data_IF_687681829604
#
_entry.id   IF_687681829604
#
_cell.length_a   1.000
_cell.length_b   1.000
_cell.length_c   1.000
_cell.angle_alpha   90.00
_cell.angle_beta   90.00
_cell.angle_gamma   90.00
#
_symmetry.space_group_name_H-M   'P 1'
#
loop_
_entity.id
_entity.type
_entity.pdbx_description
1 polymer ?
#
# COMPACT_ATOMS: atom_id res chain seq x y z
N UNK A 1 -5.63 -10.76 -6.03
CA UNK A 1 -6.78 -9.52 -6.24
C UNK A 1 -7.31 -8.70 -4.67
N UNK A 2 -7.04 -7.98 -5.50
CA UNK A 2 -7.13 -6.89 -4.21
C UNK A 2 -8.43 -5.95 -3.55
N UNK A 3 -9.58 -7.03 -3.95
CA UNK A 3 -10.66 -6.31 -3.88
C UNK A 3 -12.08 -7.40 -3.87
N UNK A 4 -12.61 -8.10 -3.59
CA UNK A 4 -13.69 -8.76 -3.64
C UNK A 4 -15.10 -8.24 -3.21
N UNK A 5 -16.16 -8.26 -4.08
CA UNK A 5 -17.27 -7.83 -3.91
C UNK A 5 -18.22 -9.34 -3.26
N UNK A 6 -18.72 -8.76 -2.25
CA UNK A 6 -19.89 -9.64 -1.52
C UNK A 6 -20.81 -9.19 -1.63
N UNK A 7 -22.00 -9.88 -2.17
CA UNK A 7 -23.47 -9.83 -2.23
C UNK A 7 -24.27 -10.46 -1.29
N UNK A 8 -24.68 -9.76 -0.08
CA UNK A 8 -25.14 -10.55 0.67
C UNK A 8 -27.14 -10.15 1.06
N UNK A 9 -27.88 -11.21 0.86
CA UNK A 9 -29.44 -11.59 1.06
C UNK A 9 -29.55 -11.13 2.65
N UNK A 10 -30.36 -10.05 2.71
CA UNK A 10 -30.29 -9.67 4.41
C UNK A 10 -31.23 -10.26 4.49
N UNK A 11 -31.53 -11.03 6.17
CA UNK A 11 -32.24 -12.22 6.27
C UNK A 11 -32.94 -11.48 7.76
N UNK A 12 -32.84 -10.08 7.85
CA UNK A 12 -33.38 -9.36 9.18
C UNK A 12 -33.88 -8.33 8.80
N UNK A 13 -35.30 -8.19 7.74
CA UNK A 13 -35.34 -6.54 7.10
C UNK A 13 -35.96 -5.79 8.32
N UNK A 14 -35.85 -6.06 9.75
CA UNK A 14 -36.98 -5.20 10.95
C UNK A 14 -35.77 -4.64 11.29
N UNK A 15 -34.47 -5.14 11.56
CA UNK A 15 -33.30 -4.57 12.38
C UNK A 15 -33.18 -3.16 11.64
N UNK A 16 -32.06 -2.07 12.37
CA UNK A 16 -31.76 -1.03 12.00
C UNK A 16 -30.65 -1.74 10.98
N UNK A 17 -30.07 -0.67 10.35
CA UNK A 17 -28.94 -1.32 8.76
C UNK A 17 -27.46 -1.17 10.18
N UNK A 18 -27.91 -0.60 11.04
CA UNK A 18 -26.43 -0.46 11.81
C UNK A 18 -25.91 -1.76 12.92
N UNK A 19 -26.91 -2.46 13.59
CA UNK A 19 -27.29 -3.55 13.87
C UNK A 19 -26.72 -4.91 13.19
N UNK A 20 -27.55 -4.63 12.04
CA UNK A 20 -27.75 -5.22 10.56
C UNK A 20 -25.78 -5.51 10.42
N UNK A 21 -25.21 -4.27 9.94
CA UNK A 21 -23.94 -4.39 10.04
C UNK A 21 -22.75 -4.97 11.11
N UNK A 22 -23.57 -4.71 12.52
CA UNK A 22 -22.65 -5.38 13.78
C UNK A 22 -22.92 -6.83 13.61
N UNK A 23 -24.33 -7.63 13.32
CA UNK A 23 -24.13 -8.91 13.19
C UNK A 23 -23.93 -9.54 12.71
N UNK A 24 -24.07 -9.17 11.30
CA UNK A 24 -23.31 -9.93 9.90
C UNK A 24 -21.50 -9.94 10.13
N UNK A 25 -20.49 -8.60 10.97
CA UNK A 25 -19.34 -8.48 11.05
C UNK A 25 -18.97 -9.66 12.44
N UNK A 26 -19.82 -10.06 13.08
CA UNK A 26 -19.52 -10.61 13.84
C UNK A 26 -19.74 -12.31 13.34
N UNK A 27 -20.82 -12.63 13.06
CA UNK A 27 -21.08 -13.74 12.73
C UNK A 27 -20.16 -14.24 11.42
N UNK A 28 -19.61 -13.32 10.28
CA UNK A 28 -18.90 -13.84 9.29
C UNK A 28 -17.39 -13.96 10.07
N UNK A 29 -16.98 -13.30 10.67
CA UNK A 29 -15.49 -12.76 11.67
C UNK A 29 -15.25 -14.76 12.35
N UNK A 30 -16.35 -14.95 12.82
CA UNK A 30 -16.69 -16.36 13.70
C UNK A 30 -16.01 -17.69 12.62
N UNK A 31 -16.35 -17.70 11.55
CA UNK A 31 -15.86 -18.72 10.10
C UNK A 31 -14.15 -17.93 9.50
N UNK A 32 -14.44 -17.11 9.93
CA UNK A 32 -13.28 -16.71 9.47
C UNK A 32 -11.54 -16.95 10.27
N UNK A 33 -10.29 -17.55 9.88
CA UNK A 33 -9.62 -18.65 10.32
C UNK A 33 -8.10 -17.40 10.38
N UNK A 34 -7.74 -16.82 9.10
CA UNK A 34 -6.42 -16.10 9.31
C UNK A 34 -6.98 -14.33 8.48
N UNK A 35 -8.23 -13.84 8.46
CA UNK A 35 -8.76 -13.12 8.30
C UNK A 35 -9.81 -12.08 9.15
N UNK A 36 -9.98 -10.92 9.26
CA UNK A 36 -10.83 -10.34 9.82
C UNK A 36 -11.97 -9.09 8.94
N UNK A 37 -13.26 -9.33 9.10
CA UNK A 37 -13.71 -8.20 8.18
C UNK A 37 -13.77 -7.27 9.84
N UNK A 38 -13.47 -5.87 9.57
CA UNK A 38 -13.20 -4.87 10.52
C UNK A 38 -14.57 -3.89 10.50
N UNK A 39 -14.74 -3.52 9.42
CA UNK A 39 -15.98 -2.85 9.28
C UNK A 39 -17.39 -3.12 7.90
N UNK A 40 -18.30 -3.08 7.80
CA UNK A 40 -19.06 -3.47 6.92
C UNK A 40 -20.39 -1.83 6.99
N UNK A 41 -20.18 -1.59 5.11
CA UNK A 41 -20.84 -0.75 5.07
C UNK A 41 -21.84 -1.20 3.77
N UNK A 42 -23.08 -0.46 3.72
CA UNK A 42 -24.42 -0.30 3.00
C UNK A 42 -23.66 0.46 1.72
N UNK A 43 -23.92 -0.26 0.17
CA UNK A 43 -23.14 0.68 -0.16
C UNK A 43 -24.58 0.87 -1.49
N UNK A 44 -24.69 1.26 -2.74
CA UNK A 44 -25.12 1.06 -3.91
C UNK A 44 -25.02 0.26 -4.68
N UNK A 45 -26.22 -0.33 -5.34
CA UNK A 45 -26.05 -1.83 -5.92
C UNK A 45 -24.71 -2.06 -7.16
N UNK A 46 -24.47 -0.51 -7.68
CA UNK A 46 -23.65 -0.22 -8.72
C UNK A 46 -22.28 0.15 -8.22
N UNK A 47 -22.14 -0.13 -6.89
CA UNK A 47 -20.78 0.17 -6.32
C UNK A 47 -19.52 -1.06 -6.82
N UNK A 48 -18.85 -0.64 -6.88
CA UNK A 48 -17.28 -1.43 -7.35
C UNK A 48 -16.23 -0.73 -6.59
N UNK A 49 -15.78 -1.87 -5.58
CA UNK A 49 -14.82 -1.36 -4.72
C UNK A 49 -13.04 -1.61 -5.25
N UNK A 50 -13.33 -1.99 -6.79
CA UNK A 50 -11.90 -1.86 -7.26
C UNK A 50 -12.21 -0.21 -8.26
N UNK A 51 -13.48 -0.57 -9.02
CA UNK A 51 -13.42 0.87 -9.75
C UNK A 51 -13.88 2.40 -9.15
N UNK A 52 -14.79 2.21 -7.63
CA UNK A 52 -14.58 3.59 -7.48
C UNK A 52 -13.78 4.08 -6.41
N UNK A 53 -12.50 3.39 -6.23
CA UNK A 53 -11.17 3.63 -5.70
C UNK A 53 -10.44 4.32 -6.11
N UNK A 54 -10.66 5.58 -5.03
CA UNK A 54 -9.62 7.09 -5.87
C UNK A 54 -8.08 6.44 -5.89
N UNK A 55 -8.00 6.54 -4.81
CA UNK A 55 -6.54 6.07 -4.43
C UNK A 55 -6.27 5.06 -3.28
N UNK A 56 -5.03 4.22 -3.62
CA UNK A 56 -4.55 3.31 -2.42
C UNK A 56 -3.11 3.32 -2.20
N UNK A 57 -2.76 3.25 -0.60
CA UNK A 57 -1.42 3.42 -0.64
C UNK A 57 -0.95 2.35 0.08
N UNK A 58 0.12 1.92 -0.09
CA UNK A 58 0.80 0.74 0.20
C UNK A 58 2.09 1.12 1.04
N UNK A 59 2.69 0.07 2.24
CA UNK A 59 3.78 0.36 2.67
C UNK A 59 4.62 -0.93 1.90
N UNK A 60 6.14 -0.54 1.55
CA UNK A 60 6.92 -1.94 1.11
C UNK A 60 7.85 -1.51 2.58
N UNK A 61 8.11 -2.56 3.37
CA UNK A 61 8.95 -3.20 4.43
C UNK A 61 10.43 -3.81 3.93
N UNK A 62 11.60 -3.12 4.77
CA UNK A 62 12.62 -3.64 4.00
C UNK A 62 13.61 -3.51 4.67
N UNK A 63 14.83 -4.13 5.16
CA UNK A 63 15.80 -4.16 5.90
C UNK A 63 17.18 -3.59 5.10
N UNK A 64 17.48 -2.19 5.81
CA UNK A 64 18.83 -1.67 5.14
C UNK A 64 20.11 -3.02 5.10
N UNK A 65 20.71 -2.43 4.06
CA UNK A 65 21.95 -3.57 3.56
C UNK A 65 22.95 -2.65 3.12
N UNK A 66 23.21 -1.77 3.68
CA UNK A 66 24.04 -0.40 3.40
C UNK A 66 23.26 0.27 1.92
N UNK A 67 22.47 0.50 1.80
CA UNK A 67 21.41 1.11 0.83
C UNK A 67 22.14 2.70 0.62
N UNK A 68 22.46 3.16 -0.08
CA UNK A 68 22.44 4.60 -0.61
C UNK A 68 21.03 5.41 -0.51
N UNK A 69 20.23 5.59 0.67
CA UNK A 69 19.14 6.45 0.83
C UNK A 69 18.63 7.72 0.56
N UNK A 70 19.57 8.29 -0.36
CA UNK A 70 19.86 9.66 -0.94
C UNK A 70 19.25 9.78 -2.25
N UNK A 71 20.45 8.42 -2.95
CA UNK A 71 19.74 7.76 -4.33
C UNK A 71 18.52 7.09 -4.59
N UNK A 72 18.49 6.72 -3.58
CA UNK A 72 16.58 5.81 -3.07
C UNK A 72 15.61 6.94 -3.63
N UNK A 73 15.76 8.05 -2.61
CA UNK A 73 14.73 9.27 -2.51
C UNK A 73 15.16 9.87 -3.65
N UNK A 74 15.82 10.10 -5.03
CA UNK A 74 15.86 10.78 -6.31
C UNK A 74 15.18 9.97 -7.47
N UNK A 75 15.60 8.58 -6.79
CA UNK A 75 14.25 7.26 -7.82
C UNK A 75 13.13 7.87 -7.26
N UNK A 76 12.77 7.77 -5.98
CA UNK A 76 11.48 7.96 -5.55
C UNK A 76 10.37 9.11 -6.41
N UNK A 77 11.58 9.93 -6.55
CA UNK A 77 11.15 12.03 -7.42
C UNK A 77 10.51 10.81 -8.53
N UNK A 78 11.44 10.33 -9.18
CA UNK A 78 11.40 9.84 -10.83
C UNK A 78 10.10 9.30 -10.86
N UNK A 79 9.41 8.80 -9.90
CA UNK A 79 8.13 8.17 -10.55
C UNK A 79 6.67 8.64 -10.14
N UNK A 80 7.10 9.76 -9.58
CA UNK A 80 5.65 10.71 -9.33
C UNK A 80 5.51 11.25 -10.58
N UNK A 81 3.64 11.53 -10.50
CA UNK A 81 3.09 11.68 -11.47
C UNK A 81 2.52 10.46 -12.60
N UNK A 82 2.28 10.31 -14.03
CA UNK A 82 1.47 9.97 -14.80
C UNK A 82 2.27 9.66 -15.54
N UNK A 83 2.88 8.06 -16.03
CA UNK A 83 4.18 7.14 -16.52
C UNK A 83 3.32 5.95 -16.78
N UNK A 84 4.14 5.29 -17.90
CA UNK A 84 3.75 4.36 -18.78
C UNK A 84 4.64 3.32 -18.15
N UNK A 85 4.10 2.53 -17.26
CA UNK A 85 4.58 1.37 -15.97
C UNK A 85 5.02 0.21 -16.63
N UNK A 86 4.52 0.14 -18.13
CA UNK A 86 4.86 -1.25 -18.82
C UNK A 86 6.12 -1.67 -18.25
N UNK A 87 7.51 -1.52 -18.12
CA UNK A 87 8.93 -1.46 -17.69
C UNK A 87 8.54 -2.18 -16.53
N UNK A 88 7.45 -1.31 -15.55
CA UNK A 88 7.70 -1.74 -13.97
C UNK A 88 6.65 -2.88 -13.47
N UNK A 89 5.98 -3.45 -14.83
CA UNK A 89 4.79 -4.66 -14.75
C UNK A 89 5.15 -5.96 -14.73
N UNK A 90 4.52 -7.43 -14.35
CA UNK A 90 4.44 -8.47 -15.06
C UNK A 90 3.08 -8.17 -16.77
N UNK A 91 3.78 -8.06 -17.55
CA UNK A 91 2.72 -8.19 -18.66
C UNK A 91 1.63 -9.44 -18.68
N UNK A 92 0.45 -9.14 -18.89
CA UNK A 92 -0.25 -9.74 -18.82
C UNK A 92 -1.59 -9.75 -20.09
N UNK A 93 -1.45 -10.90 -20.68
CA UNK A 93 -1.60 -11.32 -22.47
C UNK A 93 -3.09 -10.30 -22.78
N UNK A 94 -4.09 -9.61 -21.48
CA UNK A 94 -4.67 -8.42 -22.04
C UNK A 94 -4.48 -6.89 -21.44
N UNK A 95 -3.59 -6.54 -20.79
CA UNK A 95 -3.32 -5.74 -20.47
C UNK A 95 -3.08 -4.23 -21.31
N UNK A 96 -4.24 -3.32 -21.72
CA UNK A 96 -4.48 -2.93 -22.84
C UNK A 96 -4.10 -1.09 -22.71
N UNK A 97 -3.64 -0.89 -20.88
CA UNK A 97 -3.33 0.50 -20.39
C UNK A 97 -2.14 0.47 -19.53
N UNK A 98 -1.28 0.84 -19.79
CA UNK A 98 -0.14 0.24 -18.62
C UNK A 98 0.48 2.12 -18.28
N UNK A 99 -0.60 2.74 -18.81
CA UNK A 99 -0.26 3.87 -17.63
C UNK A 99 -0.85 4.28 -16.57
N UNK A 100 -0.70 5.00 -15.55
CA UNK A 100 -0.85 4.97 -13.98
C UNK A 100 -0.20 5.78 -13.35
N UNK A 101 -1.23 6.89 -12.43
CA UNK A 101 -0.31 8.23 -11.70
C UNK A 101 0.11 7.90 -9.97
N UNK A 102 1.53 7.93 -9.95
CA UNK A 102 1.97 7.93 -8.62
C UNK A 102 1.40 9.26 -7.73
N UNK A 103 1.10 9.65 -6.70
CA UNK A 103 0.59 10.91 -6.07
C UNK A 103 1.82 11.16 -5.05
N UNK A 104 2.28 9.91 -4.42
CA UNK A 104 3.33 9.79 -3.78
C UNK A 104 4.29 8.52 -3.62
N UNK A 105 5.30 9.14 -3.10
CA UNK A 105 6.54 7.55 -3.14
C UNK A 105 7.40 8.41 -2.26
N UNK A 106 7.93 7.96 -1.48
CA UNK A 106 9.07 8.19 -0.29
C UNK A 106 9.65 7.16 0.71
N UNK A 107 11.14 7.29 1.21
CA UNK A 107 11.48 5.99 1.67
C UNK A 107 11.53 6.66 2.94
N UNK A 108 10.39 6.01 3.88
CA UNK A 108 10.85 6.61 5.41
C UNK A 108 12.14 5.62 6.38
N UNK A 109 12.22 5.71 7.30
CA UNK A 109 13.08 5.47 8.61
C UNK A 109 11.97 4.72 9.81
N UNK A 110 12.20 3.40 9.94
CA UNK A 110 11.12 2.73 10.87
C UNK A 110 12.09 2.88 12.20
N UNK A 111 12.98 2.27 11.86
CA UNK A 111 14.22 2.17 13.04
C UNK A 111 15.48 2.18 12.43
N UNK A 112 16.90 1.83 13.19
CA UNK A 112 18.24 1.75 12.66
C UNK A 112 18.46 0.75 11.64
N UNK A 113 17.69 -0.46 11.52
CA UNK A 113 17.66 -1.05 10.67
C UNK A 113 16.26 -1.75 9.61
N UNK A 114 15.71 -0.93 9.98
CA UNK A 114 14.39 -1.04 9.36
C UNK A 114 13.80 -0.07 9.08
N UNK A 115 13.33 -0.06 7.36
CA UNK A 115 12.79 1.08 6.32
C UNK A 115 11.82 0.45 5.74
N UNK A 116 10.54 1.50 5.37
CA UNK A 116 9.52 1.22 4.77
C UNK A 116 9.57 2.28 3.18
N UNK A 117 9.10 1.92 2.41
CA UNK A 117 8.59 2.81 1.23
C UNK A 117 7.13 3.13 1.40
N UNK A 118 6.81 4.22 1.16
CA UNK A 118 5.32 4.70 1.02
C UNK A 118 5.09 5.39 0.09
N UNK A 119 3.91 4.68 -0.94
CA UNK A 119 3.36 4.89 -2.34
C UNK A 119 2.25 4.87 -1.89
N UNK A 120 1.78 5.66 -2.68
CA UNK A 120 0.37 6.18 -2.91
C UNK A 120 -0.06 6.33 -4.46
N UNK A 121 -1.11 6.18 -4.94
CA UNK A 121 -1.36 6.09 -6.57
C UNK A 121 -2.52 5.48 -6.38
N UNK A 122 -3.23 6.27 -7.78
CA UNK A 122 -4.78 6.12 -8.24
C UNK A 122 -4.56 4.82 -8.54
N UNK A 123 -4.40 3.92 -9.24
CA UNK A 123 -4.65 2.29 -9.67
C UNK A 123 -3.18 2.19 -9.81
N UNK A 124 -2.94 0.38 -9.22
CA UNK A 124 -1.18 0.23 -9.97
C UNK A 124 -1.34 -1.25 -10.75
N UNK A 125 -0.49 -1.36 -11.84
CA UNK A 125 -0.57 -2.91 -12.63
C UNK A 125 0.08 -4.06 -11.52
N UNK A 126 0.06 -5.46 -12.13
CA UNK A 126 0.61 -6.08 -11.44
C UNK A 126 2.09 -6.71 -11.62
N UNK A 127 2.21 -6.63 -9.81
CA UNK A 127 3.35 -6.30 -9.68
C UNK A 127 4.17 -5.50 -9.69
N UNK A 128 3.63 -3.84 -9.78
CA UNK A 128 3.99 -2.56 -9.99
C UNK A 128 5.18 -2.22 -9.16
N UNK A 129 4.15 -2.28 -7.84
CA UNK A 129 5.15 -1.80 -6.70
C UNK A 129 6.32 -2.31 -6.32
N UNK A 130 6.13 -4.05 -6.47
CA UNK A 130 7.54 -5.08 -6.69
C UNK A 130 8.65 -4.43 -7.36
N UNK A 131 8.22 -4.21 -8.69
CA UNK A 131 9.09 -3.86 -9.35
C UNK A 131 9.88 -2.63 -9.47
N UNK A 132 9.27 -1.37 -8.89
CA UNK A 132 9.60 0.03 -8.43
C UNK A 132 10.35 -0.22 -7.54
N UNK A 133 10.29 -1.01 -6.72
CA UNK A 133 11.28 -1.33 -5.24
C UNK A 133 12.17 -2.11 -5.92
N UNK A 134 12.08 -3.03 -6.69
CA UNK A 134 13.58 -3.64 -6.92
C UNK A 134 14.27 -2.44 -7.81
N UNK A 135 13.75 -1.70 -8.62
CA UNK A 135 14.52 -1.19 -9.03
C UNK A 135 15.15 0.05 -8.59
N UNK A 136 14.57 0.57 -7.21
CA UNK A 136 14.94 1.27 -6.03
C UNK A 136 16.17 0.65 -5.32
N UNK A 137 15.82 -1.22 -4.54
CA UNK A 137 17.20 -1.31 -4.05
C UNK A 137 18.35 -1.45 -5.10
N UNK A 138 18.65 -1.44 -6.61
CA UNK A 138 19.04 -1.55 -7.55
C UNK A 138 20.27 -0.51 -7.74
N UNK A 139 19.30 0.67 -7.35
CA UNK A 139 19.61 2.39 -7.72
C UNK A 139 20.63 2.84 -5.92
N UNK A 140 20.03 2.03 -4.81
CA UNK A 140 21.02 2.05 -3.86
C UNK A 140 21.84 1.33 -3.60
N UNK A 141 21.86 0.21 -4.03
CA UNK A 141 23.48 -0.52 -4.42
C UNK A 141 24.60 -0.29 -4.96
N UNK A 142 24.03 0.84 -5.77
CA UNK A 142 24.46 1.50 -6.69
C UNK A 142 24.87 0.84 -8.28
N UNK A 143 24.30 -0.18 -8.36
CA UNK A 143 24.03 -1.31 -9.36
C UNK A 143 23.01 -0.36 -10.89
N UNK A 144 22.50 -0.13 -10.14
CA UNK A 144 21.67 1.18 -11.44
C UNK A 144 21.97 2.90 -11.35
N UNK A 145 22.34 3.21 -12.12
CA UNK A 145 22.22 4.82 -12.36
C UNK A 145 21.06 5.28 -12.84
N UNK A 146 20.47 6.74 -11.73
CA UNK A 146 19.33 7.74 -11.83
C UNK A 146 18.92 7.63 -13.51
N UNK A 147 19.62 7.69 -14.28
CA UNK A 147 19.68 7.95 -15.65
C UNK A 147 18.97 6.47 -15.91
N UNK A 148 19.80 5.58 -16.02
CA UNK A 148 19.01 3.83 -16.29
C UNK A 148 17.51 4.09 -15.38
N UNK A 149 16.85 4.45 -14.79
CA UNK A 149 15.99 4.45 -13.84
C UNK A 149 14.99 5.50 -15.11
N UNK A 150 15.46 6.93 -15.20
CA UNK A 150 14.79 7.63 -16.42
C UNK A 150 14.32 7.33 -17.31
N UNK A 151 15.22 6.14 -18.01
CA UNK A 151 14.89 5.88 -19.44
C UNK A 151 14.08 4.39 -19.54
N UNK A 152 14.57 3.52 -18.40
CA UNK A 152 13.33 2.60 -18.00
C UNK A 152 11.99 3.44 -17.90
N UNK A 153 11.88 4.24 -17.51
CA UNK A 153 10.40 5.43 -17.36
C UNK A 153 9.84 5.74 -18.81
N UNK A 154 10.49 6.07 -19.67
CA UNK A 154 10.25 6.61 -20.60
C UNK A 154 10.66 5.74 -21.93
N UNK A 155 10.59 4.50 -21.65
CA UNK A 155 10.82 3.09 -22.69
C UNK A 155 11.93 3.86 -23.49
N UNK A 156 12.91 4.15 -23.23
CA UNK A 156 14.05 4.17 -23.81
C UNK A 156 15.12 2.72 -23.77
N UNK A 157 16.23 2.52 -24.71
CA UNK A 157 16.98 1.48 -24.86
C UNK A 157 17.47 1.56 -23.41
N UNK A 158 17.26 1.04 -22.94
CA UNK A 158 18.34 1.13 -21.51
C UNK A 158 18.61 -0.33 -20.93
N UNK A 159 19.86 -0.78 -19.95
CA UNK A 159 20.18 -1.89 -19.51
C UNK A 159 19.27 -2.69 -19.60
N UNK A 160 19.09 -4.42 -19.50
CA UNK A 160 18.30 -5.40 -19.61
C UNK A 160 17.72 -5.02 -18.38
N UNK A 161 16.65 -5.55 -17.87
CA UNK A 161 16.01 -5.51 -16.47
C UNK A 161 16.32 -6.77 -16.33
N UNK A 162 17.24 -7.62 -15.88
CA UNK A 162 17.40 -8.48 -15.27
C UNK A 162 17.73 -8.92 -13.62
N UNK A 163 17.12 -7.92 -12.96
CA UNK A 163 17.10 -7.56 -11.94
C UNK A 163 15.94 -8.14 -10.93
N UNK A 164 16.03 -9.06 -9.76
CA UNK A 164 14.82 -10.12 -9.42
C UNK A 164 14.13 -8.90 -8.91
N UNK A 165 12.46 -9.08 -8.99
CA UNK A 165 11.63 -8.82 -8.48
C UNK A 165 11.84 -8.84 -6.95
N UNK A 166 11.36 -7.88 -6.16
CA UNK A 166 11.37 -7.29 -4.66
C UNK A 166 10.41 -8.53 -4.30
N UNK A 167 10.69 -9.27 -2.77
CA UNK A 167 9.73 -9.86 -2.16
C UNK A 167 8.51 -9.37 -1.63
N UNK A 168 7.60 -10.47 -1.69
CA UNK A 168 5.95 -9.67 -1.89
C UNK A 168 6.04 -9.91 0.35
N UNK A 169 6.71 -10.22 1.13
CA UNK A 169 6.71 -10.43 2.65
C UNK A 169 6.48 -8.95 2.91
N UNK A 170 7.32 -7.67 2.29
CA UNK A 170 7.19 -6.89 2.50
C UNK A 170 5.97 -5.85 1.82
N UNK A 171 5.31 -6.40 1.17
CA UNK A 171 4.15 -5.25 0.73
C UNK A 171 3.15 -5.75 1.67
N UNK A 172 2.55 -4.68 1.72
CA UNK A 172 1.38 -4.18 2.45
C UNK A 172 -0.04 -2.79 2.02
N UNK A 173 -1.02 -3.30 1.75
CA UNK A 173 -2.08 -2.86 1.28
C UNK A 173 -2.97 -1.80 2.74
N UNK A 174 -1.91 -0.60 2.77
CA UNK A 174 -2.23 0.25 4.36
C UNK A 174 -3.19 0.99 3.93
N UNK A 175 -4.29 1.86 3.46
CA UNK A 175 -5.52 2.35 3.08
C UNK A 175 -5.55 2.73 1.56
N UNK A 176 -6.73 3.09 1.80
CA UNK A 176 -7.94 3.12 0.06
C UNK A 176 -8.66 4.37 0.42
N UNK A 177 -9.14 4.51 -0.10
CA UNK A 177 -10.09 5.87 -0.63
C UNK A 177 -11.15 5.92 -1.79
N UNK A 178 -12.30 6.55 -1.17
CA UNK A 178 -13.63 6.03 -2.07
C UNK A 178 -13.89 7.67 -2.08
N UNK A 179 -14.58 7.97 -3.08
CA UNK A 179 -15.29 9.37 -3.07
C UNK A 179 -16.14 9.60 -2.28
N UNK A 180 -17.37 8.67 -2.00
CA UNK A 180 -18.47 9.18 -1.32
C UNK A 180 -18.81 8.39 -0.45
N UNK A 181 -18.10 7.27 0.00
CA UNK A 181 -17.97 6.43 1.10
C UNK A 181 -16.77 6.98 2.35
N UNK A 182 -17.16 7.73 3.37
CA UNK A 182 -16.36 7.85 4.38
C UNK A 182 -16.31 6.72 4.99
N UNK A 183 -15.49 5.90 4.84
CA UNK A 183 -14.97 4.66 5.81
C UNK A 183 -14.47 5.48 7.20
N UNK A 184 -15.43 6.19 7.87
CA UNK A 184 -14.73 6.15 9.71
C UNK A 184 -13.90 5.01 9.92
N UNK A 185 -13.21 4.68 9.81
CA UNK A 185 -12.21 4.17 10.41
C UNK A 185 -11.79 4.76 11.76
N UNK A 186 -12.41 5.76 12.43
CA UNK A 186 -12.98 5.76 13.57
C UNK A 186 -13.66 4.24 14.52
N UNK A 187 -13.30 3.59 13.81
CA UNK A 187 -13.33 2.34 15.01
C UNK A 187 -12.20 3.06 15.80
N UNK A 188 -12.98 3.26 17.06
CA UNK A 188 -11.92 3.62 18.28
C UNK A 188 -10.54 3.44 17.94
N UNK A 189 -9.60 4.19 17.49
CA UNK A 189 -8.00 4.14 16.98
C UNK A 189 -7.06 2.89 17.12
N UNK A 190 -7.54 2.68 18.61
CA UNK A 190 -6.73 1.78 19.27
C UNK A 190 -7.15 0.41 19.00
N UNK A 191 -7.71 -0.35 18.46
CA UNK A 191 -8.38 -1.83 17.52
C UNK A 191 -7.75 -1.54 16.14
N UNK A 192 -7.54 -0.91 15.14
CA UNK A 192 -7.47 -0.96 14.32
C UNK A 192 -5.84 -0.25 14.00
N UNK A 193 -5.45 0.15 14.70
CA UNK A 193 -3.93 0.52 14.97
C UNK A 193 -3.02 -0.50 15.53
N UNK A 194 -3.76 -1.26 16.73
CA UNK A 194 -3.18 -2.69 16.93
C UNK A 194 -2.98 -3.51 16.17
N UNK A 195 -4.10 -3.84 15.27
CA UNK A 195 -4.32 -4.80 13.88
C UNK A 195 -3.28 -4.29 13.35
N UNK A 196 -3.28 -2.98 13.02
CA UNK A 196 -2.30 -2.43 12.00
C UNK A 196 -0.77 -2.55 12.05
N UNK A 197 -0.64 -2.43 13.45
CA UNK A 197 0.64 -2.70 14.28
C UNK A 197 1.11 -3.89 13.88
N UNK A 198 0.20 -4.86 14.68
CA UNK A 198 0.36 -6.42 14.39
C UNK A 198 0.69 -6.96 13.00
N UNK A 199 0.37 -6.36 12.18
CA UNK A 199 0.28 -6.69 10.69
C UNK A 199 1.63 -6.07 10.14
N UNK A 200 2.17 -4.98 10.60
CA UNK A 200 3.75 -4.31 10.63
C UNK A 200 4.27 -5.24 11.29
N UNK A 201 4.26 -5.38 12.56
CA UNK A 201 5.04 -6.33 13.42
C UNK A 201 5.12 -7.50 12.68
N UNK A 202 3.91 -8.02 12.26
CA UNK A 202 3.91 -9.63 11.41
C UNK A 202 4.88 -9.87 10.28
N UNK A 203 4.56 -8.68 9.46
CA UNK A 203 5.55 -8.03 8.26
C UNK A 203 7.02 -8.14 8.57
N UNK A 204 7.18 -7.06 9.22
CA UNK A 204 8.94 -6.78 10.05
C UNK A 204 9.08 -8.39 10.50
N UNK A 205 8.57 -9.07 10.79
CA UNK A 205 8.75 -10.14 12.00
C UNK A 205 9.43 -11.15 10.81
N UNK A 206 8.31 -11.44 9.41
CA UNK A 206 8.29 -12.15 8.44
C UNK A 206 9.91 -11.48 7.17
N UNK A 207 10.32 -10.09 7.27
CA UNK A 207 10.93 -10.08 7.29
C UNK A 207 12.51 -10.07 7.37
N UNK A 208 12.30 -10.30 8.77
CA UNK A 208 13.23 -10.49 9.58
C UNK A 208 13.82 -12.03 9.61
N UNK A 209 12.97 -12.96 9.53
CA UNK A 209 12.82 -14.61 9.91
C UNK A 209 12.97 -14.88 8.51
N UNK A 210 12.71 -14.16 7.24
CA UNK A 210 13.57 -14.51 5.90
C UNK A 210 15.17 -14.25 5.77
N UNK A 211 15.43 -13.45 7.00
CA UNK A 211 17.14 -12.86 7.12
C UNK A 211 17.37 -13.51 8.63
N UNK A 212 17.67 -14.61 8.71
CA UNK A 212 18.05 -15.24 9.60
C UNK A 212 19.20 -14.53 10.99
N UNK A 213 18.71 -13.65 11.73
CA UNK A 213 19.52 -12.90 13.12
C UNK A 213 18.86 -12.61 14.40
N UNK A 214 19.20 -12.93 15.36
CA UNK A 214 18.74 -12.75 16.47
C UNK A 214 18.15 -11.06 17.25
N UNK A 215 17.35 -10.86 17.21
CA UNK A 215 16.92 -9.93 17.58
C UNK A 215 16.41 -9.56 19.29
N UNK A 216 17.10 -8.49 19.31
CA UNK A 216 17.07 -8.95 21.38
C UNK A 216 15.94 -7.65 21.32
N UNK A 217 15.24 -8.21 21.87
CA UNK A 217 14.13 -7.90 22.81
C UNK A 217 13.22 -6.58 22.33
N UNK A 218 11.72 -6.77 22.39
CA UNK A 218 10.99 -5.42 21.51
C UNK A 218 11.03 -4.41 22.88
N UNK A 219 11.34 -2.96 21.86
CA UNK A 219 10.94 -1.61 23.09
C UNK A 219 9.77 -1.67 22.21
N UNK A 220 8.42 -1.35 23.03
CA UNK A 220 7.57 -0.25 23.08
C UNK A 220 7.69 0.73 22.51
N UNK A 221 7.71 1.09 21.30
CA UNK A 221 7.45 2.39 20.32
C UNK A 221 7.96 2.98 18.92
N UNK A 222 7.77 1.27 18.69
CA UNK A 222 8.29 1.58 17.39
C UNK A 222 7.32 2.26 15.86
N UNK A 223 6.36 2.25 16.64
CA UNK A 223 4.83 2.63 15.34
C UNK A 223 4.21 3.54 15.74
N UNK A 224 4.64 4.90 16.70
CA UNK A 224 4.15 6.68 16.52
C UNK A 224 4.30 7.12 15.35
N UNK A 225 5.72 6.82 14.29
CA UNK A 225 5.91 7.03 13.33
C UNK A 225 5.00 7.08 12.21
N UNK A 226 4.12 5.94 12.50
CA UNK A 226 3.63 5.43 10.95
C UNK A 226 2.34 6.12 10.74
N UNK A 227 1.68 6.88 12.04
CA UNK A 227 0.32 7.72 11.92
C UNK A 227 1.22 8.89 11.49
N UNK A 228 0.35 9.34 10.06
CA UNK A 228 0.88 10.34 9.60
C UNK A 228 0.17 11.92 10.29
N UNK A 229 0.77 12.94 10.13
CA UNK A 229 0.38 14.61 9.96
C UNK A 229 -0.65 14.91 8.86
N UNK A 230 -1.05 13.93 8.08
CA UNK A 230 -2.32 15.05 6.96
C UNK A 230 -3.19 14.36 7.82
N UNK A 231 -3.65 15.96 8.61
CA UNK A 231 -4.56 16.08 9.07
C UNK A 231 -4.74 17.38 9.68
N UNK A 232 -3.98 18.33 9.25
CA UNK A 232 -4.51 19.74 9.32
C UNK A 232 -5.23 20.52 8.09
N UNK A 233 -6.51 20.54 8.25
CA UNK A 233 -7.13 21.60 7.62
C UNK A 233 -7.03 21.80 6.63
N UNK A 234 -8.00 21.57 5.60
CA UNK A 234 -8.51 22.32 4.35
C UNK A 234 -9.32 23.33 4.90
N UNK A 235 -9.17 24.60 5.37
CA UNK A 235 -10.25 26.10 5.51
C UNK A 235 -10.45 26.67 3.99
N UNK A 236 -11.54 26.88 3.84
CA UNK A 236 -12.59 27.48 2.52
C UNK A 236 -11.03 28.48 2.04
N UNK A 237 -12.04 28.74 0.42
CA UNK A 237 -12.04 29.03 -0.33
C UNK A 237 -12.07 29.18 -1.83
N UNK A 238 -13.22 29.16 -2.33
CA UNK A 238 -13.60 29.65 -3.99
C UNK A 238 -13.03 29.41 -5.07
N UNK A 239 -13.54 28.81 -5.72
CA UNK A 239 -13.69 28.58 -7.16
C UNK A 239 -13.97 29.73 -8.22
N UNK A 240 -13.25 30.29 -9.10
CA UNK A 240 -13.30 30.95 -9.91
C UNK A 240 -14.03 30.48 -11.24
N UNK A 241 -14.39 31.31 -12.53
CA UNK A 241 -16.03 30.76 -13.42
C UNK A 241 -15.41 29.46 -14.13
#
# INVERSE_FOLDING_TARGET
>A
MNALTIRLKIRHPHMALQDLQRVYVKEINKKLKHMQVIDMRSVPNFFDARLNCIHRTYLYFFMDKNYNFERMKEGCKLFLGEHDFSNFCKKRKNSTCFRRTILKFEVRRMDKKFHYFKIKGTSFLYNQIRHMVAALFQLGTGNLEVEDLANMLNNHPCRDKNFKIADEDGLLLYSFKFSDLNFNVHVDNRVFSHLMEKAIQSAVLLVSLCYPRKVKRPNCGFFEDILDEDDHGEGDEKCPP
#
